data_IF_410214952959
#
_entry.id   IF_410214952959
#
_cell.length_a   1.000
_cell.length_b   1.000
_cell.length_c   1.000
_cell.angle_alpha   90.00
_cell.angle_beta   90.00
_cell.angle_gamma   90.00
#
_symmetry.space_group_name_H-M   'P 1'
#
loop_
_entity.id
_entity.type
_entity.pdbx_description
1 polymer ?
#
# COMPACT_ATOMS: atom_id res chain seq x y z
N UNK A 1 6.11 -6.73 10.19
CA UNK A 1 4.53 -6.70 9.30
C UNK A 1 4.43 -5.54 9.02
N UNK A 2 3.15 -4.98 8.15
CA UNK A 2 3.15 -3.69 8.15
C UNK A 2 1.64 -3.55 8.09
N UNK A 3 1.16 -2.77 8.00
CA UNK A 3 -0.25 -1.78 8.18
C UNK A 3 0.14 -0.70 7.34
N UNK A 4 -0.65 -0.34 6.35
CA UNK A 4 -1.17 0.67 5.12
C UNK A 4 -2.03 1.78 5.07
N UNK A 5 -2.26 2.86 5.22
CA UNK A 5 -3.30 3.60 5.15
C UNK A 5 -4.77 2.76 5.95
N UNK A 6 -5.61 3.30 5.10
CA UNK A 6 -7.06 2.90 5.90
C UNK A 6 -7.95 4.14 5.88
N UNK A 7 -8.43 4.21 6.89
CA UNK A 7 -9.98 5.06 7.87
C UNK A 7 -9.77 4.43 9.39
N UNK A 8 -9.70 6.09 10.04
CA UNK A 8 -10.18 5.71 11.09
C UNK A 8 -11.92 6.56 11.31
N UNK A 9 -12.32 6.99 12.18
CA UNK A 9 -13.34 7.46 12.64
C UNK A 9 -13.76 8.94 11.52
N UNK A 10 -12.49 9.78 11.72
CA UNK A 10 -13.01 10.99 11.22
C UNK A 10 -12.42 11.15 9.80
N UNK A 11 -11.17 10.26 9.59
CA UNK A 11 -10.32 10.30 8.39
C UNK A 11 -9.99 9.36 7.37
N UNK A 12 -9.39 9.02 6.22
CA UNK A 12 -8.69 8.91 5.64
C UNK A 12 -7.45 8.41 5.96
N UNK A 13 -6.71 7.58 5.81
CA UNK A 13 -4.95 7.86 6.98
C UNK A 13 -4.22 7.23 5.36
N UNK A 14 -3.02 7.77 5.68
CA UNK A 14 -1.55 7.63 4.96
C UNK A 14 -0.75 7.40 5.85
N UNK A 15 -0.93 6.98 7.01
CA UNK A 15 -0.12 6.32 8.17
C UNK A 15 0.52 5.08 7.25
N UNK A 16 1.99 4.95 7.60
CA UNK A 16 2.13 3.44 7.70
C UNK A 16 3.02 2.80 8.72
N UNK A 17 2.83 1.76 9.20
CA UNK A 17 2.97 1.46 10.46
C UNK A 17 3.81 0.28 10.01
N UNK A 18 5.10 0.09 10.50
CA UNK A 18 5.69 -1.26 10.73
C UNK A 18 6.14 -2.17 12.10
N UNK A 19 5.79 -3.11 12.08
CA UNK A 19 5.75 -4.15 13.66
C UNK A 19 6.97 -5.02 13.63
N UNK A 20 7.47 -4.05 14.58
CA UNK A 20 9.10 -5.03 15.12
C UNK A 20 8.68 -6.11 16.10
N UNK A 21 9.03 -6.79 15.61
CA UNK A 21 8.82 -8.56 16.46
C UNK A 21 10.18 -8.73 17.84
N UNK A 22 10.80 -7.83 17.49
CA UNK A 22 11.81 -8.03 18.62
C UNK A 22 11.54 -6.85 19.96
N UNK A 23 10.84 -5.68 19.71
CA UNK A 23 10.45 -4.86 20.52
C UNK A 23 9.15 -4.96 20.76
N UNK A 24 8.20 -6.25 20.36
CA UNK A 24 7.03 -6.05 20.40
C UNK A 24 5.93 -4.73 20.02
N UNK A 25 6.58 -4.13 19.56
CA UNK A 25 5.63 -2.51 19.22
C UNK A 25 5.73 -2.36 17.74
N UNK A 26 4.87 -1.31 17.69
CA UNK A 26 4.55 -0.51 15.84
C UNK A 26 5.73 0.57 15.86
N UNK A 27 5.78 1.17 14.88
CA UNK A 27 6.51 2.13 14.93
C UNK A 27 5.82 2.80 12.99
N UNK A 28 5.63 4.17 13.35
CA UNK A 28 5.71 5.06 12.09
C UNK A 28 6.62 4.36 11.16
N UNK A 29 6.72 4.76 9.88
CA UNK A 29 7.76 4.70 8.93
C UNK A 29 6.66 6.08 7.74
N UNK A 30 7.28 5.85 6.58
CA UNK A 30 7.20 7.02 5.74
C UNK A 30 5.97 6.83 5.00
N UNK A 31 5.31 7.82 4.73
CA UNK A 31 3.45 7.92 4.90
C UNK A 31 3.18 7.16 2.77
N UNK A 32 1.97 6.62 3.02
CA UNK A 32 1.76 6.55 1.52
C UNK A 32 1.51 8.12 1.16
N UNK A 33 2.63 8.26 -0.52
CA UNK A 33 2.08 9.34 -1.36
C UNK A 33 0.73 10.01 -1.33
N UNK A 34 -0.58 9.51 -0.88
CA UNK A 34 -1.65 9.48 -0.59
C UNK A 34 -2.50 8.68 0.21
N UNK A 35 -3.35 9.13 0.68
CA UNK A 35 -4.58 8.95 1.85
C UNK A 35 -5.39 8.10 1.37
N UNK A 36 -5.39 6.50 1.32
CA UNK A 36 -6.20 5.52 0.63
C UNK A 36 -7.06 4.67 1.91
N UNK A 37 -8.14 4.08 1.39
CA UNK A 37 -8.70 3.29 1.66
C UNK A 37 -9.05 2.13 0.61
N UNK A 38 -8.98 0.97 0.96
CA UNK A 38 -9.36 -0.34 0.31
C UNK A 38 -8.53 -0.58 -0.45
N UNK A 39 -7.25 0.05 -0.31
CA UNK A 39 -5.77 -0.43 -1.47
C UNK A 39 -5.53 -1.74 -1.35
N UNK A 40 -4.48 -2.24 -2.48
CA UNK A 40 -4.31 -3.53 -2.69
C UNK A 40 -2.85 -3.82 -2.16
N UNK A 41 -2.14 -4.64 -1.52
CA UNK A 41 -0.80 -4.64 -1.09
C UNK A 41 -0.32 -6.00 -1.38
N UNK A 42 1.34 -6.12 -1.42
CA UNK A 42 1.87 -7.28 -2.02
C UNK A 42 3.43 -6.99 -2.00
N UNK A 43 3.93 -7.96 -1.04
CA UNK A 43 5.15 -8.13 -0.49
C UNK A 43 5.99 -8.62 -1.76
N UNK A 44 6.73 -8.22 -2.53
CA UNK A 44 8.21 -8.74 -3.29
C UNK A 44 9.04 -8.56 -3.46
N UNK A 45 10.21 -9.03 -3.85
CA UNK A 45 11.64 -8.67 -3.58
C UNK A 45 12.17 -8.02 -2.56
N UNK A 46 11.27 -8.02 -1.26
CA UNK A 46 11.96 -7.07 -0.31
C UNK A 46 11.19 -5.89 -0.24
N UNK A 47 9.88 -5.44 -1.06
CA UNK A 47 9.42 -4.19 -1.38
C UNK A 47 8.17 -4.39 -1.05
N UNK A 48 7.70 -3.62 -0.89
CA UNK A 48 6.13 -3.46 -0.82
C UNK A 48 5.55 -2.88 -1.94
N UNK A 49 4.43 -3.23 -2.56
CA UNK A 49 3.81 -2.76 -3.72
C UNK A 49 2.45 -2.63 -2.82
N UNK A 50 1.31 -1.19 -3.66
CA UNK A 50 0.53 -0.85 -3.31
C UNK A 50 -0.10 -0.38 -4.91
N UNK A 51 -1.25 -0.78 -4.95
CA UNK A 51 -1.88 -0.87 -6.29
C UNK A 51 -3.81 -0.22 -5.74
N UNK A 52 -3.94 0.86 -6.44
CA UNK A 52 -5.65 1.59 -6.59
C UNK A 52 -5.40 2.33 -4.92
N UNK A 53 -6.88 1.14 -4.85
CA UNK A 53 -7.70 2.15 -3.56
C UNK A 53 -8.67 3.22 -3.81
N UNK A 54 -9.34 3.84 -2.54
CA UNK A 54 -10.08 5.18 -2.78
C UNK A 54 -9.50 6.28 -1.87
N UNK A 55 -9.90 7.13 -2.68
CA UNK A 55 -9.33 8.21 -2.00
C UNK A 55 -10.47 9.95 -1.70
N UNK A 56 -11.35 10.17 -0.80
CA UNK A 56 -12.36 10.90 -0.74
C UNK A 56 -13.50 10.44 -2.02
N UNK A 57 -14.02 9.15 -1.99
CA UNK A 57 -15.23 8.78 -2.92
C UNK A 57 -14.66 7.96 -4.49
N UNK A 58 -13.34 8.55 -4.99
CA UNK A 58 -12.31 8.57 -6.18
C UNK A 58 -11.59 6.98 -6.24
N UNK A 59 -12.19 6.12 -7.00
CA UNK A 59 -11.17 4.90 -6.99
C UNK A 59 -9.96 5.35 -7.68
N UNK A 60 -8.72 5.29 -7.03
CA UNK A 60 -7.36 4.87 -8.32
C UNK A 60 -7.15 4.11 -8.60
N UNK A 61 -6.21 4.80 -9.62
CA UNK A 61 -5.51 3.06 -10.47
C UNK A 61 -3.90 3.66 -10.18
N UNK A 62 -3.36 4.11 -9.11
CA UNK A 62 -2.10 4.76 -9.12
C UNK A 62 -1.38 3.18 -8.46
N UNK A 63 -0.15 3.35 -8.83
CA UNK A 63 0.69 2.12 -8.33
C UNK A 63 1.68 3.21 -7.19
N UNK A 64 2.11 2.11 -6.06
CA UNK A 64 3.53 2.86 -5.62
C UNK A 64 4.42 1.42 -4.99
N UNK A 65 5.60 1.64 -4.57
CA UNK A 65 6.19 0.71 -4.64
C UNK A 65 7.47 1.62 -3.41
N UNK A 66 7.47 0.80 -1.67
CA UNK A 66 7.73 0.98 -0.77
C UNK A 66 9.10 0.43 -0.75
N UNK A 67 10.57 0.86 -0.19
CA UNK A 67 11.23 0.54 0.14
C UNK A 67 11.78 0.31 1.66
N UNK A 68 11.97 -0.22 2.63
CA UNK A 68 11.97 -0.58 3.52
C UNK A 68 13.60 -0.09 4.44
N UNK A 69 14.47 -0.11 3.22
CA UNK A 69 15.65 -0.32 3.24
C UNK A 69 15.57 1.83 3.47
N UNK A 70 15.25 2.37 2.80
CA UNK A 70 15.13 3.10 2.56
C UNK A 70 14.42 4.72 3.35
N UNK A 71 13.55 3.52 3.58
CA UNK A 71 12.12 4.25 4.15
C UNK A 71 11.46 5.61 3.23
N UNK A 72 11.28 4.89 1.94
CA UNK A 72 10.57 5.22 0.88
C UNK A 72 10.06 4.76 0.16
N UNK A 73 8.49 5.98 -1.01
CA UNK A 73 8.15 5.63 -1.62
C UNK A 73 8.42 6.15 -2.95
N UNK A 74 8.39 5.35 -4.32
CA UNK A 74 8.43 5.67 -5.42
C UNK A 74 7.08 5.46 -6.17
N UNK A 75 6.38 6.11 -6.82
CA UNK A 75 5.54 6.05 -8.23
C UNK A 75 5.95 5.24 -9.20
N UNK A 76 4.98 4.41 -9.70
CA UNK A 76 5.06 3.87 -10.45
C UNK A 76 4.05 4.05 -11.71
N UNK A 77 4.15 3.20 -12.66
CA UNK A 77 3.30 3.47 -13.80
C UNK A 77 1.68 3.10 -13.54
N UNK A 78 0.63 3.67 -13.78
CA UNK A 78 -0.30 3.42 -13.51
C UNK A 78 -0.96 2.25 -13.54
N UNK A 79 -2.11 1.71 -12.78
CA UNK A 79 -3.06 0.55 -13.41
C UNK A 79 -3.87 1.38 -15.02
N UNK A 80 -4.64 0.44 -15.81
CA UNK A 80 -5.69 0.93 -16.82
C UNK A 80 -6.69 1.19 -16.51
N UNK A 81 -7.26 0.61 -14.97
CA UNK A 81 -8.39 0.18 -14.82
C UNK A 81 -8.61 1.13 -12.97
N UNK A 82 -8.95 2.08 -12.27
CA UNK A 82 -8.77 2.03 -10.99
C UNK A 82 -9.31 1.02 -10.51
N UNK A 83 -9.16 0.38 -9.43
CA UNK A 83 -9.40 -0.52 -8.36
C UNK A 83 -9.43 -0.32 -7.08
N UNK A 84 -10.25 -0.62 -6.20
CA UNK A 84 -10.99 -0.40 -5.06
C UNK A 84 -11.36 -2.16 -4.16
N UNK A 85 -10.54 -2.10 -3.73
CA UNK A 85 -10.82 -3.69 -2.72
C UNK A 85 -10.50 -5.00 -3.21
N UNK A 86 -9.44 -4.89 -4.16
CA UNK A 86 -9.21 -5.47 -5.06
C UNK A 86 -7.95 -6.50 -4.40
N UNK A 87 -7.63 -7.69 -4.57
CA UNK A 87 -6.42 -8.64 -4.28
C UNK A 87 -5.58 -8.42 -4.80
N UNK A 88 -3.99 -8.78 -4.71
CA UNK A 88 -3.07 -8.96 -5.13
C UNK A 88 -2.11 -10.47 -4.90
N UNK A 89 -1.31 -10.96 -5.99
CA UNK A 89 -0.51 -11.28 -5.29
C UNK A 89 0.67 -11.79 -5.93
N UNK A 90 1.60 -12.45 -5.66
CA UNK A 90 2.84 -12.74 -6.59
C UNK A 90 2.88 -14.17 -7.38
N UNK A 91 2.74 -14.34 -8.23
CA UNK A 91 2.92 -16.07 -9.12
C UNK A 91 3.85 -15.59 -10.24
N UNK A 92 4.55 -16.89 -10.59
CA UNK A 92 5.93 -16.57 -11.24
C UNK A 92 6.22 -15.31 -11.82
N UNK A 93 7.40 -14.58 -10.46
CA UNK A 93 7.88 -13.65 -10.84
C UNK A 93 7.15 -12.02 -11.27
N UNK A 94 5.41 -12.07 -11.31
CA UNK A 94 4.83 -11.18 -11.44
C UNK A 94 3.80 -10.79 -10.73
N UNK A 95 3.18 -9.44 -10.10
CA UNK A 95 2.50 -9.25 -9.69
C UNK A 95 0.87 -9.38 -10.56
N UNK A 96 0.18 -9.77 -9.55
CA UNK A 96 -1.16 -9.43 -10.34
C UNK A 96 -2.01 -8.88 -9.32
N UNK A 97 -3.08 -8.10 -10.04
CA UNK A 97 -4.30 -7.08 -9.43
C UNK A 97 -5.35 -7.49 -10.07
N UNK A 98 -6.44 -8.28 -9.15
CA UNK A 98 -7.47 -8.62 -9.16
C UNK A 98 -8.63 -8.36 -8.81
N UNK A 99 -9.97 -8.15 -9.58
CA UNK A 99 -11.19 -7.53 -9.03
C UNK A 99 -11.69 -6.17 -9.51
#
# INVERSE_FOLDING_TARGET
MYALGGQNESSLLDSVEAYDQVQNSWRLVAPLPQRLRCLSAVGYRGKIYVFGGEHEGEITNSAHRYDPTTDSWISLPSMQTPRALAGSVVFRDKIYVIG
#
